data_IF_889098739706
#
_entry.id   IF_889098739706
#
_cell.length_a   1.000
_cell.length_b   1.000
_cell.length_c   1.000
_cell.angle_alpha   90.00
_cell.angle_beta   90.00
_cell.angle_gamma   90.00
#
_symmetry.space_group_name_H-M   'P 1'
#
loop_
_entity.id
_entity.type
_entity.pdbx_description
1 polymer ?
#
# COMPACT_ATOMS: atom_id res chain seq x y z
N UNK A 1 2.57 8.17 -9.07
CA UNK A 1 2.90 8.02 -10.34
C UNK A 1 4.11 7.07 -10.81
N UNK A 2 4.89 7.45 -9.63
CA UNK A 2 6.14 6.96 -9.30
C UNK A 2 5.98 5.73 -8.94
N UNK A 3 5.51 4.73 -8.25
CA UNK A 3 5.16 3.44 -8.32
C UNK A 3 4.24 2.64 -8.74
N UNK A 4 3.97 3.42 -9.87
CA UNK A 4 2.78 2.84 -10.88
C UNK A 4 3.51 2.55 -12.73
N UNK A 5 5.12 3.41 -12.31
CA UNK A 5 6.10 2.71 -13.43
C UNK A 5 6.38 1.27 -13.60
N UNK A 6 6.25 0.15 -14.08
CA UNK A 6 7.19 -0.93 -14.40
C UNK A 6 8.22 -1.20 -13.72
N UNK A 7 8.89 0.10 -14.18
CA UNK A 7 10.56 -0.22 -13.98
C UNK A 7 10.70 0.49 -12.60
N UNK A 8 9.97 0.73 -11.92
CA UNK A 8 10.05 1.90 -10.65
C UNK A 8 10.40 0.27 -9.69
N UNK A 9 11.43 -0.13 -9.56
CA UNK A 9 12.43 -1.19 -8.76
C UNK A 9 13.52 -0.68 -7.76
N UNK A 10 12.56 0.06 -6.92
CA UNK A 10 14.11 1.00 -6.02
C UNK A 10 14.76 -0.13 -5.35
N UNK A 11 15.94 0.26 -5.16
CA UNK A 11 16.96 -0.33 -3.71
C UNK A 11 16.37 0.40 -2.36
N UNK A 12 16.56 -0.13 -1.36
CA UNK A 12 15.88 0.07 0.10
C UNK A 12 16.19 1.45 0.41
N UNK A 13 17.38 2.04 0.84
CA UNK A 13 17.76 3.31 0.49
C UNK A 13 16.45 4.10 -0.25
N UNK A 14 16.28 4.24 -1.59
CA UNK A 14 15.77 4.67 -2.25
C UNK A 14 13.81 4.59 -1.94
N UNK A 15 13.55 3.07 -1.82
CA UNK A 15 12.37 3.03 -1.33
C UNK A 15 11.97 3.65 -0.09
N UNK A 16 12.96 3.49 1.43
CA UNK A 16 12.52 4.01 2.15
C UNK A 16 12.44 6.18 1.74
N UNK A 17 13.58 6.08 1.10
CA UNK A 17 13.11 7.80 1.19
C UNK A 17 11.91 8.03 0.32
N UNK A 18 11.76 7.43 -1.11
CA UNK A 18 10.07 7.83 -1.59
C UNK A 18 9.17 7.72 -0.92
N UNK A 19 9.10 6.52 0.40
CA UNK A 19 8.03 6.21 1.02
C UNK A 19 7.83 7.49 1.94
N UNK A 20 8.80 7.96 2.84
CA UNK A 20 9.17 9.43 3.87
C UNK A 20 8.45 10.39 2.83
N UNK A 21 9.30 10.61 1.68
CA UNK A 21 8.61 11.51 0.77
C UNK A 21 7.46 11.73 0.36
N UNK A 22 6.57 10.58 0.21
CA UNK A 22 5.48 10.54 -0.23
C UNK A 22 3.77 9.98 0.29
N UNK A 23 4.67 9.39 1.61
CA UNK A 23 3.52 8.27 2.26
C UNK A 23 4.08 8.24 3.90
N UNK A 24 4.78 9.65 4.37
CA UNK A 24 5.39 9.50 6.31
C UNK A 24 4.06 9.70 6.84
N UNK A 25 2.89 8.76 7.17
CA UNK A 25 2.29 8.65 8.31
C UNK A 25 1.70 7.17 8.51
N UNK A 26 1.62 6.98 9.46
CA UNK A 26 1.23 5.65 10.29
C UNK A 26 -0.24 5.58 9.83
N UNK A 27 -1.10 6.32 9.52
CA UNK A 27 -2.36 6.27 9.29
C UNK A 27 -2.36 5.57 8.36
N UNK A 28 -2.46 4.12 7.64
CA UNK A 28 -2.24 3.06 6.47
C UNK A 28 -2.72 1.75 7.30
N UNK A 29 -3.12 1.16 6.34
CA UNK A 29 -3.86 -0.42 6.48
C UNK A 29 -2.35 -0.81 6.44
N UNK A 30 -1.60 -0.62 5.70
CA UNK A 30 -0.06 -1.24 6.33
C UNK A 30 0.69 0.18 6.12
N UNK A 31 1.22 -0.38 7.24
CA UNK A 31 2.06 0.81 8.12
C UNK A 31 3.86 0.82 7.86
N UNK A 32 4.39 1.16 7.17
CA UNK A 32 6.16 0.53 6.69
C UNK A 32 6.95 1.49 7.50
N UNK A 33 6.39 2.27 8.37
CA UNK A 33 7.27 3.06 9.50
C UNK A 33 8.05 2.50 10.50
N UNK A 34 7.15 1.07 11.06
CA UNK A 34 8.05 0.83 12.32
C UNK A 34 9.22 -0.24 12.19
N UNK A 35 9.09 -0.60 10.36
CA UNK A 35 10.40 -1.67 9.90
C UNK A 35 11.18 -0.87 9.34
N UNK A 36 10.89 0.44 8.74
CA UNK A 36 12.05 1.55 8.21
C UNK A 36 12.51 2.02 9.37
N UNK A 37 12.04 2.14 10.48
CA UNK A 37 12.55 2.85 11.33
C UNK A 37 13.64 1.29 12.21
N UNK A 38 13.06 -0.05 12.24
CA UNK A 38 14.36 -0.70 12.73
C UNK A 38 15.43 -0.66 11.40
N UNK A 39 15.42 -0.61 10.08
CA UNK A 39 16.43 -0.56 9.31
C UNK A 39 16.92 0.53 9.07
N UNK A 40 16.96 1.62 9.35
CA UNK A 40 17.52 2.93 9.49
C UNK A 40 16.56 4.42 10.13
N UNK A 41 16.92 4.01 11.38
CA UNK A 41 16.41 5.13 12.42
C UNK A 41 16.63 6.36 12.31
N UNK A 42 17.70 6.60 11.84
CA UNK A 42 17.98 7.83 11.68
C UNK A 42 17.52 9.07 10.68
N UNK A 43 17.28 7.86 9.26
CA UNK A 43 16.57 8.66 8.17
C UNK A 43 14.90 8.50 8.71
N UNK A 44 14.20 7.84 9.38
CA UNK A 44 13.24 8.29 9.59
C UNK A 44 12.71 9.36 10.23
N UNK A 45 13.80 9.32 11.22
CA UNK A 45 13.98 10.18 12.43
C UNK A 45 13.82 11.72 12.00
N UNK A 46 14.94 11.65 11.05
CA UNK A 46 15.42 13.09 9.95
C UNK A 46 13.97 13.57 9.33
N UNK A 47 12.73 12.90 9.16
CA UNK A 47 11.70 13.02 8.12
C UNK A 47 9.97 13.55 9.53
N UNK A 48 10.33 12.41 10.04
CA UNK A 48 9.06 12.50 11.30
C UNK A 48 9.19 12.20 12.49
N UNK A 49 8.73 13.24 13.78
CA UNK A 49 9.21 13.40 15.24
C UNK A 49 7.55 12.70 15.63
N UNK A 50 7.92 11.50 15.42
CA UNK A 50 6.52 10.65 16.02
C UNK A 50 7.41 9.94 17.39
N UNK A 51 6.61 9.82 18.55
CA UNK A 51 7.12 8.99 19.33
C UNK A 51 6.79 7.39 19.45
N UNK A 52 5.57 7.28 19.14
CA UNK A 52 4.69 6.28 18.80
C UNK A 52 4.98 5.36 17.43
N UNK A 53 6.00 5.68 16.69
CA UNK A 53 6.92 4.57 15.47
C UNK A 53 7.89 4.24 16.58
N UNK A 54 7.08 2.67 16.88
CA UNK A 54 8.73 1.88 17.54
C UNK A 54 9.21 1.33 16.61
N UNK A 55 10.77 1.04 16.42
CA UNK A 55 11.61 -0.04 15.35
C UNK A 55 10.72 -1.33 15.54
N UNK A 56 10.68 -1.95 14.81
CA UNK A 56 10.61 -3.59 14.54
C UNK A 56 10.55 -4.46 12.98
N UNK A 57 10.58 -5.40 13.15
CA UNK A 57 11.66 -6.48 11.95
C UNK A 57 10.39 -7.28 11.35
N UNK A 58 9.02 -6.06 11.45
CA UNK A 58 7.72 -6.82 10.61
C UNK A 58 7.22 -6.14 10.02
N UNK A 59 6.34 -6.22 9.44
CA UNK A 59 5.09 -5.70 8.35
C UNK A 59 4.15 -5.44 9.39
N UNK A 60 3.57 -4.37 9.45
CA UNK A 60 2.58 -3.49 10.51
C UNK A 60 1.58 -3.30 9.82
N UNK A 61 0.62 -4.36 9.60
CA UNK A 61 -0.47 -4.47 8.72
C UNK A 61 -2.14 -4.44 9.81
N UNK A 62 -2.91 -3.57 9.43
CA UNK A 62 -3.84 -3.28 10.63
C UNK A 62 -5.44 -3.71 9.46
N UNK A 63 -5.93 -4.28 10.30
CA UNK A 63 -7.61 -4.67 9.79
C UNK A 63 -8.03 -3.65 9.64
N UNK A 64 -8.87 -3.39 8.17
CA UNK A 64 -9.45 -2.74 8.19
C UNK A 64 -10.80 -1.98 9.28
N UNK A 65 -11.85 -1.14 8.63
CA UNK A 65 -12.50 -0.67 9.68
C UNK A 65 -13.34 -2.08 9.98
N UNK A 66 -13.48 -2.62 11.06
CA UNK A 66 -14.71 -3.23 11.48
C UNK A 66 -16.51 -2.77 11.51
N UNK A 67 -16.67 -3.31 10.62
CA UNK A 67 -18.29 -2.92 9.98
C UNK A 67 -19.50 -3.90 10.77
N UNK A 68 -19.12 -3.75 12.50
CA UNK A 68 -20.10 -4.60 13.17
C UNK A 68 -21.55 -4.36 12.98
N UNK A 69 -21.81 -3.35 12.39
CA UNK A 69 -23.71 -3.57 12.57
C UNK A 69 -23.79 -3.96 10.76
N UNK A 70 -22.89 -4.66 10.17
CA UNK A 70 -23.45 -5.36 8.93
C UNK A 70 -23.39 -6.28 9.51
N UNK A 71 -24.21 -7.26 8.79
CA UNK A 71 -24.66 -8.29 9.18
C UNK A 71 -23.88 -9.27 8.37
N UNK A 72 -23.74 -9.23 7.07
CA UNK A 72 -22.37 -9.68 6.39
C UNK A 72 -21.30 -9.66 6.25
N UNK A 73 -20.48 -8.47 7.03
CA UNK A 73 -19.09 -8.12 7.65
C UNK A 73 -18.83 -9.58 8.16
N UNK A 74 -17.06 -9.72 7.44
CA UNK A 74 -16.66 -10.96 8.85
C UNK A 74 -14.85 -10.03 8.67
N UNK A 75 -14.07 -10.58 9.48
CA UNK A 75 -13.05 -10.54 9.74
C UNK A 75 -12.88 -11.60 8.57
N UNK A 76 -13.06 -12.73 7.91
CA UNK A 76 -12.08 -13.55 7.30
C UNK A 76 -12.75 -12.47 5.54
N UNK A 77 -13.48 -11.91 5.16
CA UNK A 77 -13.73 -11.22 4.38
C UNK A 77 -12.71 -10.07 4.20
N UNK A 78 -12.28 -9.54 5.26
CA UNK A 78 -10.97 -8.08 5.84
C UNK A 78 -9.49 -8.80 5.29
N UNK A 79 -9.49 -10.23 6.07
CA UNK A 79 -8.21 -10.75 5.87
C UNK A 79 -8.17 -11.84 4.43
N UNK A 80 -9.27 -12.00 3.44
CA UNK A 80 -8.89 -12.17 1.96
C UNK A 80 -8.41 -10.87 0.88
N UNK A 81 -9.42 -9.78 1.64
CA UNK A 81 -8.71 -8.57 0.62
C UNK A 81 -7.68 -8.65 0.99
N UNK A 82 -6.62 -9.04 1.93
CA UNK A 82 -4.80 -8.71 2.28
C UNK A 82 -4.70 -9.73 1.20
N UNK A 83 -5.39 -10.88 1.57
CA UNK A 83 -4.81 -11.78 0.25
C UNK A 83 -4.84 -11.74 -1.02
N UNK A 84 -5.84 -10.89 -1.23
CA UNK A 84 -5.82 -10.55 -3.01
C UNK A 84 -4.76 -9.45 -3.50
N UNK A 85 -4.37 -8.39 -1.82
CA UNK A 85 -3.22 -7.74 -2.28
C UNK A 85 -1.99 -8.34 -2.16
N UNK A 86 -1.53 -9.28 -1.59
CA UNK A 86 -0.31 -9.65 -1.55
C UNK A 86 -0.23 -11.05 -2.70
N UNK A 87 -0.63 -11.33 -3.09
CA UNK A 87 -1.35 -12.33 -4.98
C UNK A 87 -0.98 -11.21 -5.63
N UNK A 88 -1.72 -9.81 -5.94
CA UNK A 88 -1.38 -9.31 -6.60
C UNK A 88 -0.08 -8.63 -6.48
N UNK A 89 0.30 -7.86 -5.44
CA UNK A 89 2.02 -8.07 -5.61
C UNK A 89 2.77 -8.83 -6.02
N UNK A 90 2.51 -10.26 -5.79
CA UNK A 90 3.44 -11.55 -6.42
C UNK A 90 3.37 -11.18 -8.35
N UNK A 91 2.33 -11.18 -8.22
CA UNK A 91 2.03 -11.98 -9.76
C UNK A 91 2.50 -10.28 -10.66
N UNK A 92 3.68 -9.86 -10.81
CA UNK A 92 4.46 -8.64 -11.91
C UNK A 92 3.59 -8.68 -13.09
N UNK A 93 2.82 -9.48 -13.88
CA UNK A 93 2.38 -9.51 -14.92
C UNK A 93 0.59 -8.81 -14.70
N UNK A 94 0.37 -9.84 -13.68
CA UNK A 94 -1.03 -8.79 -13.27
C UNK A 94 -0.92 -7.40 -12.56
N UNK A 95 -0.25 -6.82 -12.03
CA UNK A 95 0.13 -5.89 -11.20
C UNK A 95 0.39 -4.87 -12.71
N UNK A 96 1.78 -4.88 -13.58
CA UNK A 96 1.80 -4.08 -14.37
C UNK A 96 0.44 -3.84 -14.89
N UNK A 97 -0.56 -4.73 -15.55
CA UNK A 97 -1.76 -4.59 -15.94
C UNK A 97 -2.37 -3.50 -14.99
N UNK A 98 -2.74 -3.42 -13.97
CA UNK A 98 -3.38 -3.40 -13.01
C UNK A 98 -3.20 -1.73 -13.47
N UNK A 99 -1.41 -1.48 -12.98
CA UNK A 99 -0.82 -0.27 -12.90
C UNK A 99 -1.22 0.63 -14.60
N UNK A 100 -0.85 -0.08 -15.60
CA UNK A 100 -1.55 0.44 -16.78
C UNK A 100 -2.68 0.85 -17.06
N UNK A 101 -3.91 -0.16 -16.73
CA UNK A 101 -5.60 0.27 -16.71
C UNK A 101 -5.73 1.35 -15.99
N UNK A 102 -5.13 1.80 -14.75
CA UNK A 102 -4.91 2.62 -13.99
C UNK A 102 -4.45 4.56 -14.82
N UNK A 103 -3.57 4.42 -15.59
CA UNK A 103 -3.26 5.13 -16.35
C UNK A 103 -3.69 5.77 -17.76
N UNK A 104 -4.26 4.29 -18.11
CA UNK A 104 -5.52 4.89 -19.29
C UNK A 104 -6.83 5.63 -18.51
N UNK A 105 -7.09 5.08 -17.86
CA UNK A 105 -8.81 5.33 -17.40
C UNK A 105 -8.11 7.13 -16.92
N UNK A 106 -7.71 7.45 -16.04
CA UNK A 106 -6.83 8.80 -15.48
C UNK A 106 -6.60 9.73 -16.76
N UNK A 107 -6.28 9.17 -18.05
CA UNK A 107 -6.34 9.78 -19.36
C UNK A 107 -7.93 9.89 -19.95
N UNK A 108 -8.07 9.36 -19.95
CA UNK A 108 -9.74 9.74 -20.17
C UNK A 108 -10.15 11.21 -19.92
N UNK A 109 -10.99 11.96 -21.11
CA UNK A 109 -11.94 12.99 -20.40
C UNK A 109 -12.68 12.65 -19.29
N UNK A 110 -13.30 11.84 -18.98
CA UNK A 110 -14.88 11.46 -18.00
C UNK A 110 -13.87 9.92 -17.31
N UNK A 111 -12.48 9.90 -16.37
CA UNK A 111 -12.44 8.68 -15.81
C UNK A 111 -13.62 7.68 -15.32
N UNK A 112 -13.48 7.10 -15.27
CA UNK A 112 -14.69 5.47 -14.61
C UNK A 112 -14.25 5.73 -13.16
N UNK A 113 -14.48 4.81 -12.34
CA UNK A 113 -15.06 4.51 -11.13
C UNK A 113 -13.88 3.65 -10.87
N UNK A 114 -12.30 4.06 -10.17
CA UNK A 114 -11.42 3.01 -10.20
C UNK A 114 -11.85 2.05 -9.45
N UNK A 115 -12.64 2.28 -8.17
CA UNK A 115 -12.88 0.80 -7.47
C UNK A 115 -13.94 0.01 -7.82
N UNK A 116 -14.52 0.49 -9.48
CA UNK A 116 -15.13 -0.23 -10.35
C UNK A 116 -14.13 -1.65 -11.10
N UNK A 117 -13.19 -0.57 -11.37
CA UNK A 117 -12.44 -1.15 -12.36
C UNK A 117 -11.48 -1.96 -11.76
N UNK A 118 -10.92 -1.62 -10.82
CA UNK A 118 -9.45 -2.69 -10.09
C UNK A 118 -10.37 -4.03 -9.77
N UNK A 119 -11.45 -3.93 -9.38
CA UNK A 119 -12.26 -5.52 -8.88
C UNK A 119 -11.27 -6.73 -9.63
N UNK A 120 -11.26 -6.83 -10.89
CA UNK A 120 -10.57 -8.37 -11.33
C UNK A 120 -9.50 -8.34 -11.07
N UNK A 121 -8.02 -7.30 -10.38
CA UNK A 121 -7.09 -7.82 -9.12
C UNK A 121 -7.29 -8.17 -8.26
N UNK A 122 -8.36 -7.80 -7.48
CA UNK A 122 -8.54 -7.35 -6.06
C UNK A 122 -9.90 -7.93 -5.60
N UNK A 123 -10.64 -8.45 -6.02
CA UNK A 123 -11.65 -9.17 -6.05
C UNK A 123 -12.00 -10.22 -6.38
#
# INVERSE_FOLDING_TARGET
ELVLDKDYWPDLDTLIANHLAYNPTRNRELDLLPLFSWLDEQKVRSVIDDPRIKPRPTFHYRLPNAHLQDPDWTIITEWNRWCRVEYLADDRESLDQACQAWHENRQQMIPESWAELVKPWLL
#
